data_IF_321453879308
#
_entry.id   IF_321453879308
#
_cell.length_a   1.000
_cell.length_b   1.000
_cell.length_c   1.000
_cell.angle_alpha   90.00
_cell.angle_beta   90.00
_cell.angle_gamma   90.00
#
_symmetry.space_group_name_H-M   'P 1'
#
loop_
_entity.id
_entity.type
_entity.pdbx_description
1 polymer ?
#
# COMPACT_ATOMS: atom_id res chain seq x y z
N UNK A 1 18.16 4.88 2.18
CA UNK A 1 19.81 5.32 2.20
C UNK A 1 20.29 5.35 3.53
N UNK A 2 21.46 4.81 3.67
CA UNK A 2 22.14 5.09 5.00
C UNK A 2 23.33 6.55 5.28
N UNK A 3 22.72 7.25 5.05
CA UNK A 3 23.51 8.93 5.07
C UNK A 3 24.23 9.06 4.58
N UNK A 4 24.86 8.00 3.39
CA UNK A 4 26.53 8.08 2.57
C UNK A 4 26.43 9.31 1.76
N UNK A 5 27.19 9.89 1.34
CA UNK A 5 27.25 10.75 0.71
C UNK A 5 27.52 10.25 -0.61
N UNK A 6 26.83 11.25 -1.67
CA UNK A 6 26.97 11.36 -2.93
C UNK A 6 28.34 11.58 -3.62
N UNK A 7 28.80 10.31 -4.24
CA UNK A 7 30.03 10.90 -5.31
C UNK A 7 29.76 11.00 -6.43
N UNK A 8 30.61 11.43 -7.10
CA UNK A 8 30.72 11.41 -9.11
C UNK A 8 29.83 10.88 -9.72
N UNK A 9 30.43 9.42 -9.60
CA UNK A 9 30.25 8.57 -10.50
C UNK A 9 28.62 7.25 -10.22
N UNK A 10 28.14 8.42 -9.07
CA UNK A 10 26.55 7.97 -9.06
C UNK A 10 25.39 9.38 -9.19
N UNK A 11 26.40 9.95 -10.28
CA UNK A 11 25.29 11.73 -10.70
C UNK A 11 25.59 10.72 -11.87
N UNK A 12 23.96 11.02 -12.49
CA UNK A 12 23.87 10.78 -13.94
C UNK A 12 23.12 12.26 -14.81
N UNK A 13 23.74 11.97 -15.68
CA UNK A 13 24.23 13.22 -16.82
C UNK A 13 23.20 13.20 -18.41
N UNK A 14 22.91 13.50 -18.98
CA UNK A 14 22.04 13.63 -19.44
C UNK A 14 22.91 13.55 -21.47
N UNK A 15 24.50 12.92 -21.06
CA UNK A 15 25.15 12.78 -22.15
C UNK A 15 26.71 12.93 -21.54
N UNK A 16 27.79 12.70 -22.69
CA UNK A 16 29.36 13.12 -22.16
C UNK A 16 29.58 14.11 -20.91
N UNK A 17 30.69 13.85 -20.21
CA UNK A 17 31.14 14.78 -19.47
C UNK A 17 31.72 16.15 -20.38
N UNK A 18 30.98 17.10 -20.63
CA UNK A 18 31.32 18.22 -21.29
C UNK A 18 31.63 19.56 -20.09
N UNK A 19 32.33 20.49 -20.24
CA UNK A 19 32.60 21.73 -19.61
C UNK A 19 31.12 22.29 -18.44
N UNK A 20 30.08 22.17 -19.42
CA UNK A 20 28.67 22.76 -19.35
C UNK A 20 28.25 22.08 -18.56
N UNK A 21 28.41 20.30 -17.94
CA UNK A 21 27.41 19.59 -17.69
C UNK A 21 26.94 19.93 -16.40
N UNK A 22 27.62 20.32 -15.69
CA UNK A 22 27.82 20.99 -14.13
C UNK A 22 27.82 22.32 -14.53
N UNK A 23 27.04 22.78 -15.17
CA UNK A 23 26.74 24.26 -14.89
C UNK A 23 25.76 24.95 -14.01
N UNK A 24 25.91 26.26 -13.69
CA UNK A 24 25.13 26.69 -12.18
C UNK A 24 25.31 25.70 -11.10
N UNK A 25 26.02 24.97 -10.97
CA UNK A 25 26.75 24.17 -9.62
C UNK A 25 27.99 24.93 -9.07
N UNK A 26 28.05 25.83 -7.90
CA UNK A 26 29.06 26.46 -7.40
C UNK A 26 29.11 25.41 -6.12
N UNK A 27 30.55 25.87 -5.65
CA UNK A 27 31.06 24.51 -3.94
C UNK A 27 30.57 25.50 -2.65
N UNK A 28 29.82 24.32 -2.07
CA UNK A 28 29.03 24.51 -1.01
C UNK A 28 27.45 25.48 -1.01
N UNK A 29 27.01 24.90 -1.81
CA UNK A 29 25.68 25.24 -2.26
C UNK A 29 24.36 24.22 -1.53
N UNK A 30 23.85 24.91 -1.27
CA UNK A 30 22.55 23.93 -0.59
C UNK A 30 21.66 23.03 -1.73
N UNK A 31 21.61 21.60 -1.80
CA UNK A 31 20.98 21.17 -2.97
C UNK A 31 20.23 20.02 -2.83
N UNK A 32 19.61 19.86 -3.48
CA UNK A 32 18.68 18.38 -2.94
C UNK A 32 19.06 17.28 -4.16
N UNK A 33 18.80 16.15 -3.38
CA UNK A 33 19.21 14.67 -4.35
C UNK A 33 18.27 14.23 -4.99
N UNK A 34 17.86 13.46 -6.22
CA UNK A 34 16.46 13.18 -6.47
C UNK A 34 16.56 11.38 -7.32
N UNK A 35 15.63 11.37 -7.87
CA UNK A 35 16.31 9.61 -8.66
C UNK A 35 15.88 9.77 -10.56
N UNK A 36 16.71 9.32 -10.77
CA UNK A 36 15.71 8.89 -12.62
C UNK A 36 14.90 8.45 -12.42
N UNK A 37 13.92 7.74 -11.72
CA UNK A 37 12.96 7.36 -11.46
C UNK A 37 11.81 8.17 -10.42
N UNK A 38 11.90 8.97 -10.19
CA UNK A 38 11.40 9.93 -9.35
C UNK A 38 12.50 11.64 -9.18
N UNK A 39 11.28 12.18 -9.44
CA UNK A 39 11.95 13.72 -9.37
C UNK A 39 11.82 14.29 -8.10
N UNK A 40 11.09 14.20 -7.14
CA UNK A 40 10.44 14.29 -5.57
C UNK A 40 12.36 13.69 -4.80
N UNK A 41 12.81 15.02 -4.01
CA UNK A 41 13.97 14.50 -3.50
C UNK A 41 13.49 13.84 -2.72
N UNK A 42 15.24 12.65 -2.44
CA UNK A 42 15.15 11.39 -1.28
C UNK A 42 16.26 12.07 -0.40
N UNK A 43 16.84 12.79 -0.43
CA UNK A 43 18.06 13.33 0.53
C UNK A 43 18.36 14.83 0.23
N UNK A 44 18.66 15.77 1.16
CA UNK A 44 19.48 16.99 1.31
C UNK A 44 21.04 17.17 1.54
N UNK A 45 21.66 18.14 1.03
CA UNK A 45 23.18 18.44 0.91
C UNK A 45 24.09 19.36 0.58
N UNK A 46 25.34 19.58 0.83
CA UNK A 46 26.03 20.76 0.56
C UNK A 46 26.79 20.15 -0.86
N UNK A 47 26.45 20.90 -2.26
CA UNK A 47 28.24 20.62 -3.03
C UNK A 47 29.43 20.43 -2.73
N UNK A 48 30.02 19.43 -2.69
CA UNK A 48 31.46 19.66 -1.81
C UNK A 48 32.31 20.08 -3.10
N UNK A 49 32.05 20.16 -4.65
CA UNK A 49 32.83 20.99 -5.33
C UNK A 49 32.42 21.72 -6.20
N UNK A 50 33.18 22.27 -7.38
CA UNK A 50 32.40 23.44 -7.73
C UNK A 50 32.12 22.83 -9.87
N UNK A 51 31.07 23.06 -9.86
CA UNK A 51 31.63 22.77 -11.50
C UNK A 51 32.41 22.90 -12.19
N UNK A 52 33.69 23.05 -12.20
CA UNK A 52 34.64 23.25 -12.63
C UNK A 52 35.46 22.25 -12.08
N UNK A 53 35.31 22.03 -11.07
CA UNK A 53 36.29 20.89 -9.84
C UNK A 53 35.42 19.34 -10.51
N UNK A 54 34.89 19.50 -10.47
CA UNK A 54 33.42 18.03 -11.02
C UNK A 54 34.00 18.14 -12.04
N UNK A 55 33.55 19.14 -12.99
CA UNK A 55 34.58 18.30 -14.66
C UNK A 55 35.59 17.98 -14.47
N UNK A 56 36.81 18.66 -13.71
CA UNK A 56 38.72 18.72 -13.94
C UNK A 56 38.87 17.20 -12.92
N UNK A 57 37.75 16.49 -12.50
CA UNK A 57 38.01 15.73 -11.91
C UNK A 57 37.89 14.53 -12.28
N UNK A 58 36.86 14.78 -13.68
CA UNK A 58 36.76 13.51 -14.48
C UNK A 58 35.90 12.50 -13.67
N UNK A 59 35.04 13.14 -13.03
CA UNK A 59 33.89 12.54 -12.52
C UNK A 59 34.18 11.21 -11.60
N UNK A 60 35.44 11.76 -11.19
CA UNK A 60 36.03 11.26 -9.28
C UNK A 60 35.90 11.94 -8.18
N UNK A 61 35.30 11.77 -6.71
CA UNK A 61 35.03 12.16 -5.73
C UNK A 61 34.00 12.65 -4.98
N UNK A 62 33.82 13.53 -4.59
CA UNK A 62 32.51 13.32 -3.57
C UNK A 62 31.57 14.66 -4.12
N UNK A 63 30.49 14.31 -5.30
CA UNK A 63 29.58 15.25 -5.38
C UNK A 63 28.86 16.14 -4.58
N UNK A 64 28.31 15.68 -3.83
CA UNK A 64 27.58 16.53 -2.68
C UNK A 64 28.02 15.55 -0.97
N UNK A 65 28.01 16.30 -0.17
CA UNK A 65 28.01 15.96 1.38
C UNK A 65 26.41 16.10 1.56
N UNK A 66 26.18 14.63 2.36
CA UNK A 66 24.84 14.65 2.81
C UNK A 66 24.22 14.99 3.83
N UNK A 67 23.56 15.71 3.89
CA UNK A 67 23.02 16.42 5.22
C UNK A 67 21.79 15.59 6.10
N UNK A 68 21.04 15.39 5.42
CA UNK A 68 19.93 14.80 5.67
C UNK A 68 19.02 13.71 4.67
N UNK A 69 18.49 12.52 5.04
CA UNK A 69 17.72 11.45 4.09
C UNK A 69 16.98 10.83 4.36
N UNK A 70 15.87 10.82 3.16
CA UNK A 70 14.14 9.86 3.73
C UNK A 70 14.33 8.62 4.30
N UNK A 71 14.15 8.22 5.46
CA UNK A 71 14.37 7.32 6.77
C UNK A 71 15.34 7.48 7.70
N UNK A 72 15.78 8.39 7.93
CA UNK A 72 17.13 8.91 8.73
C UNK A 72 15.98 9.17 9.91
N UNK A 73 16.76 9.52 11.53
CA UNK A 73 15.94 9.74 12.60
C UNK A 73 15.40 11.39 12.70
N UNK A 74 15.94 12.01 11.86
CA UNK A 74 15.31 13.54 11.35
C UNK A 74 13.68 13.13 11.08
N UNK A 75 13.54 12.32 9.84
CA UNK A 75 12.00 11.65 9.68
C UNK A 75 11.67 11.23 10.74
N UNK A 76 11.98 10.48 11.82
CA UNK A 76 11.44 9.53 12.90
C UNK A 76 10.61 10.72 13.81
N UNK A 77 10.94 11.90 13.72
CA UNK A 77 9.92 12.99 14.34
C UNK A 77 9.06 13.39 13.87
N UNK A 78 8.75 13.11 12.75
CA UNK A 78 7.21 13.43 11.91
C UNK A 78 6.88 12.30 11.32
N UNK A 79 5.59 12.34 12.32
CA UNK A 79 4.67 11.34 11.71
C UNK A 79 4.56 11.22 9.94
N UNK A 80 4.07 9.80 9.52
CA UNK A 80 3.70 9.67 8.05
C UNK A 80 4.37 10.04 6.68
N UNK A 81 5.93 10.51 7.20
CA UNK A 81 6.44 11.23 6.24
C UNK A 81 6.64 10.43 5.08
N UNK A 82 6.05 10.20 3.50
CA UNK A 82 6.31 9.59 2.41
C UNK A 82 7.12 10.25 1.45
N UNK A 83 7.69 9.30 0.72
CA UNK A 83 8.30 10.32 -0.56
C UNK A 83 6.99 10.11 -1.86
N UNK A 84 6.46 12.02 -2.11
CA UNK A 84 5.63 11.77 -3.31
C UNK A 84 6.26 11.09 -4.60
N UNK A 85 5.28 10.76 -5.56
CA UNK A 85 5.69 10.00 -6.84
C UNK A 85 5.64 11.00 -7.53
N UNK A 86 6.46 11.87 -8.50
CA UNK A 86 6.57 12.65 -9.34
C UNK A 86 7.42 11.99 -10.20
N UNK A 87 7.03 11.34 -11.60
CA UNK A 87 7.74 11.45 -13.03
C UNK A 87 8.73 12.48 -13.78
N UNK A 88 9.36 12.09 -14.25
CA UNK A 88 10.10 13.46 -15.26
C UNK A 88 9.05 13.23 -16.28
N UNK A 89 9.28 14.89 -16.81
CA UNK A 89 8.89 15.00 -18.16
C UNK A 89 9.49 14.27 -18.81
N UNK A 90 8.47 13.26 -19.74
CA UNK A 90 8.72 12.39 -21.15
C UNK A 90 9.40 13.68 -22.37
N UNK A 91 10.50 13.70 -22.05
CA UNK A 91 10.97 14.34 -23.68
C UNK A 91 10.84 13.54 -24.70
N UNK A 92 9.94 13.68 -25.72
CA UNK A 92 9.88 12.75 -26.96
C UNK A 92 11.08 13.16 -27.77
N UNK A 93 12.32 12.26 -27.35
CA UNK A 93 13.39 12.17 -28.92
C UNK A 93 13.28 12.15 -29.84
N UNK A 94 12.50 13.52 -30.36
CA UNK A 94 12.11 13.53 -31.53
C UNK A 94 13.25 13.22 -33.20
N UNK A 95 13.69 11.90 -33.19
CA UNK A 95 14.62 11.33 -34.36
C UNK A 95 14.04 11.48 -35.29
N UNK A 96 14.51 12.58 -35.79
CA UNK A 96 14.76 13.15 -36.83
C UNK A 96 15.72 13.77 -37.97
N UNK A 97 16.45 12.85 -38.77
CA UNK A 97 17.70 13.05 -39.38
C UNK A 97 16.80 14.06 -40.55
N UNK A 98 17.35 14.97 -40.82
CA UNK A 98 17.33 16.01 -42.00
C UNK A 98 18.55 17.11 -42.33
N UNK A 99 19.22 16.57 -42.67
CA UNK A 99 20.07 17.83 -43.23
C UNK A 99 19.59 18.43 -44.79
N UNK A 100 20.22 19.93 -44.99
CA UNK A 100 19.57 20.31 -45.97
C UNK A 100 18.27 21.05 -45.68
N UNK A 101 17.82 22.11 -45.53
CA UNK A 101 18.82 23.33 -46.21
C UNK A 101 19.03 25.03 -45.61
N UNK A 102 19.78 25.33 -46.18
CA UNK A 102 19.95 26.65 -45.68
C UNK A 102 19.48 27.64 -46.18
N UNK A 103 18.98 28.69 -45.71
CA UNK A 103 19.40 30.33 -45.84
C UNK A 103 18.39 30.95 -44.79
N UNK A 104 18.71 32.38 -44.32
CA UNK A 104 18.88 33.64 -44.27
C UNK A 104 17.55 34.17 -44.85
N UNK A 105 16.64 35.09 -44.13
CA UNK A 105 17.59 36.17 -43.11
C UNK A 105 16.63 36.83 -42.25
N UNK A 106 16.26 37.74 -41.51
CA UNK A 106 17.21 38.07 -39.66
C UNK A 106 16.19 39.08 -39.15
N UNK A 107 16.81 39.76 -38.68
CA UNK A 107 16.35 41.04 -37.86
C UNK A 107 14.80 41.21 -37.08
N UNK A 108 14.74 41.90 -35.69
CA UNK A 108 14.33 42.79 -35.03
C UNK A 108 13.12 42.96 -34.15
N UNK A 109 13.27 43.07 -33.24
CA UNK A 109 12.72 43.70 -32.10
C UNK A 109 11.21 43.73 -31.20
N UNK A 110 11.05 43.27 -30.37
CA UNK A 110 10.34 43.76 -29.47
C UNK A 110 8.99 44.71 -29.77
N UNK A 111 7.92 44.47 -29.57
CA UNK A 111 7.08 45.67 -28.44
C UNK A 111 5.62 44.74 -27.80
N UNK A 112 5.63 45.18 -26.47
CA UNK A 112 4.10 44.89 -26.03
C UNK A 112 3.83 46.51 -26.15
N UNK A 113 2.21 46.72 -25.95
CA UNK A 113 1.35 47.17 -24.84
C UNK A 113 0.73 46.61 -24.15
N UNK A 114 0.05 46.91 -22.77
CA UNK A 114 -1.50 47.16 -22.65
C UNK A 114 -2.13 48.49 -22.93
N UNK A 115 -3.37 48.66 -22.69
CA UNK A 115 -4.88 49.00 -22.53
C UNK A 115 -5.71 48.47 -23.22
N UNK A 116 -7.12 48.81 -23.13
CA UNK A 116 -8.02 49.11 -21.85
C UNK A 116 -9.71 49.26 -21.91
N UNK A 117 -10.24 50.01 -20.76
CA UNK A 117 -11.60 50.00 -20.96
C UNK A 117 -12.41 48.23 -21.04
N UNK A 118 -13.22 48.63 -19.80
CA UNK A 118 -14.14 49.49 -19.04
C UNK A 118 -15.31 49.45 -19.92
N UNK A 119 -16.07 48.82 -19.56
CA UNK A 119 -17.73 49.42 -18.84
C UNK A 119 -18.71 48.67 -18.05
N UNK A 120 -19.84 49.69 -17.14
CA UNK A 120 -20.33 49.24 -15.92
C UNK A 120 -22.06 49.39 -16.44
N UNK A 121 -22.44 47.92 -15.61
CA UNK A 121 -23.50 48.80 -15.42
C UNK A 121 -24.05 48.41 -14.06
N UNK A 122 -25.07 48.63 -12.98
CA UNK A 122 -25.46 49.16 -11.76
C UNK A 122 -26.26 48.33 -11.28
N UNK A 123 -26.47 48.55 -10.20
CA UNK A 123 -27.73 48.72 -9.39
C UNK A 123 -28.50 47.25 -8.75
N UNK A 124 -29.32 47.10 -7.75
CA UNK A 124 -28.58 47.61 -5.96
C UNK A 124 -29.93 46.93 -5.47
N UNK A 125 -29.93 46.76 -4.35
CA UNK A 125 -31.10 46.41 -2.92
C UNK A 125 -30.81 45.03 -2.66
N UNK A 126 -30.87 44.39 -1.66
CA UNK A 126 -30.73 44.87 -0.54
C UNK A 126 -30.24 43.76 0.86
N UNK A 127 -29.55 44.54 2.13
CA UNK A 127 -29.75 44.17 3.26
C UNK A 127 -30.54 42.55 4.10
N UNK A 128 -30.03 41.70 5.29
CA UNK A 128 -28.63 41.88 5.32
C UNK A 128 -28.39 40.04 5.18
N UNK A 129 -27.36 39.28 6.63
CA UNK A 129 -27.03 40.03 8.01
C UNK A 129 -25.86 39.28 8.56
N UNK A 130 -25.12 39.55 9.67
CA UNK A 130 -24.33 39.31 10.80
C UNK A 130 -24.21 37.56 10.70
N UNK A 131 -22.90 37.31 11.45
CA UNK A 131 -21.57 37.88 11.96
C UNK A 131 -20.61 36.95 12.27
N UNK A 132 -19.40 37.56 12.22
CA UNK A 132 -18.13 36.95 12.52
C UNK A 132 -17.74 36.52 11.78
N UNK A 133 -16.31 37.28 10.96
CA UNK A 133 -14.90 36.43 10.47
C UNK A 133 -13.44 36.02 11.35
N UNK A 134 -13.07 35.55 10.43
CA UNK A 134 -11.35 35.44 11.15
C UNK A 134 -10.83 34.01 10.72
N UNK A 135 -10.42 34.08 9.28
CA UNK A 135 -9.07 33.23 8.87
C UNK A 135 -8.51 33.86 8.03
N UNK A 136 -7.24 33.91 7.96
CA UNK A 136 -6.46 34.38 6.96
C UNK A 136 -6.40 33.63 5.39
N UNK A 137 -6.20 34.61 4.35
CA UNK A 137 -6.31 34.34 3.11
C UNK A 137 -4.97 33.45 3.46
N UNK A 138 -4.53 32.49 3.01
CA UNK A 138 -3.13 32.26 1.80
C UNK A 138 -3.95 31.80 0.42
N UNK A 139 -3.22 32.61 -0.46
CA UNK A 139 -3.35 32.68 -1.86
C UNK A 139 -3.26 31.39 -2.41
N UNK A 140 -4.17 30.59 -2.75
CA UNK A 140 -3.40 29.31 -3.48
C UNK A 140 -3.89 29.21 -5.02
N UNK A 141 -3.06 29.02 -6.08
CA UNK A 141 -3.46 28.95 -7.23
C UNK A 141 -4.79 28.69 -8.20
N UNK A 142 -5.14 29.16 -9.43
CA UNK A 142 -6.80 28.09 -9.52
C UNK A 142 -6.05 26.95 -10.22
N UNK A 143 -6.92 25.98 -9.45
CA UNK A 143 -7.02 24.76 -10.33
C UNK A 143 -7.75 25.24 -11.49
N UNK A 144 -7.92 24.40 -12.74
CA UNK A 144 -8.53 24.23 -14.08
C UNK A 144 -9.92 23.61 -12.90
N UNK A 145 -11.11 24.25 -13.76
CA UNK A 145 -12.57 23.60 -13.26
C UNK A 145 -12.43 22.52 -13.61
N UNK A 146 -13.28 21.40 -12.92
CA UNK A 146 -13.33 20.27 -12.77
C UNK A 146 -14.96 20.32 -13.53
N UNK A 147 -14.83 19.72 -14.46
CA UNK A 147 -16.56 18.94 -15.03
C UNK A 147 -16.77 17.40 -13.97
N UNK A 148 -17.49 17.67 -13.38
CA UNK A 148 -18.44 16.79 -12.80
C UNK A 148 -19.28 15.91 -13.45
N UNK A 149 -19.42 16.62 -14.21
CA UNK A 149 -20.34 15.49 -15.14
C UNK A 149 -19.81 14.53 -15.92
N UNK A 150 -18.43 14.84 -16.54
CA UNK A 150 -17.65 14.37 -17.44
C UNK A 150 -16.58 12.97 -15.81
N UNK A 151 -16.59 13.59 -14.84
CA UNK A 151 -16.31 12.52 -13.82
C UNK A 151 -17.07 11.54 -13.24
N UNK A 152 -18.85 12.26 -13.18
CA UNK A 152 -19.67 11.30 -13.10
C UNK A 152 -19.88 10.29 -14.41
N UNK A 153 -19.83 10.41 -15.18
CA UNK A 153 -19.40 9.56 -16.74
C UNK A 153 -19.05 8.78 -16.63
N UNK A 154 -17.28 9.29 -16.36
CA UNK A 154 -16.27 8.42 -15.91
C UNK A 154 -16.40 7.27 -15.31
N UNK A 155 -16.73 7.89 -14.23
CA UNK A 155 -17.28 6.57 -12.57
C UNK A 155 -18.30 5.63 -13.18
N UNK A 156 -19.23 6.15 -13.86
CA UNK A 156 -20.76 5.32 -13.72
C UNK A 156 -20.00 4.09 -14.64
N UNK A 157 -19.36 4.69 -16.16
CA UNK A 157 -18.89 3.63 -17.18
C UNK A 157 -17.76 2.52 -16.71
N UNK A 158 -17.07 3.03 -15.76
CA UNK A 158 -16.21 2.11 -15.10
C UNK A 158 -16.48 1.13 -14.17
N UNK A 159 -18.05 1.60 -13.53
CA UNK A 159 -18.75 0.40 -12.89
C UNK A 159 -19.30 -0.23 -13.37
N UNK A 160 -19.78 0.14 -14.96
CA UNK A 160 -20.83 -0.86 -15.59
C UNK A 160 -19.99 -2.47 -16.05
N UNK A 161 -18.69 -2.25 -16.62
CA UNK A 161 -17.86 -3.13 -16.52
C UNK A 161 -17.70 -4.15 -15.54
N UNK A 162 -17.43 -3.77 -13.97
CA UNK A 162 -17.43 -5.06 -12.92
C UNK A 162 -18.67 -5.03 -12.52
N UNK A 163 -19.90 -4.24 -12.51
CA UNK A 163 -20.69 -5.23 -12.15
C UNK A 163 -21.28 -6.85 -13.31
N UNK A 164 -21.50 -7.58 -12.30
CA UNK A 164 -21.98 -8.78 -12.85
C UNK A 164 -23.29 -8.84 -13.01
N UNK A 165 -23.95 -9.63 -14.44
CA UNK A 165 -25.27 -10.15 -14.66
C UNK A 165 -26.83 -10.51 -13.32
N UNK A 166 -25.65 -11.36 -12.94
CA UNK A 166 -26.46 -12.29 -11.54
C UNK A 166 -26.00 -11.33 -10.27
N UNK A 167 -25.85 -9.71 -10.53
CA UNK A 167 -25.87 -8.91 -9.30
C UNK A 167 -27.03 -7.86 -9.50
N UNK A 168 -27.89 -8.23 -10.60
CA UNK A 168 -29.37 -7.73 -10.97
C UNK A 168 -30.73 -8.48 -10.61
N UNK A 169 -31.56 -7.80 -9.85
CA UNK A 169 -31.66 -6.78 -10.68
C UNK A 169 -31.20 -5.58 -9.09
N UNK A 170 -30.81 -4.85 -9.03
CA UNK A 170 -29.61 -3.66 -7.79
C UNK A 170 -30.42 -2.54 -7.44
N UNK A 171 -30.43 -2.03 -6.57
CA UNK A 171 -31.04 -0.62 -5.85
C UNK A 171 -30.46 0.72 -6.53
N UNK A 172 -31.12 1.71 -7.05
CA UNK A 172 -29.88 2.53 -7.67
C UNK A 172 -29.62 3.44 -6.33
N UNK A 173 -29.95 3.39 -5.24
CA UNK A 173 -28.79 3.96 -4.49
C UNK A 173 -27.82 2.95 -4.03
N UNK A 174 -27.67 1.46 -3.50
CA UNK A 174 -26.69 0.86 -3.94
C UNK A 174 -25.63 0.71 -4.92
N UNK A 175 -25.95 0.70 -5.99
CA UNK A 175 -25.61 1.26 -7.38
C UNK A 175 -24.67 2.22 -7.30
N UNK A 176 -25.18 3.54 -7.22
CA UNK A 176 -24.52 4.78 -7.34
C UNK A 176 -23.40 4.84 -5.58
N UNK A 177 -23.76 4.65 -4.83
CA UNK A 177 -22.21 4.59 -3.56
C UNK A 177 -21.91 3.69 -3.79
N UNK A 178 -22.35 2.11 -4.15
CA UNK A 178 -20.79 0.69 -3.17
C UNK A 178 -20.34 0.78 -4.90
N UNK A 179 -20.87 1.60 -6.08
CA UNK A 179 -20.70 0.56 -7.96
C UNK A 179 -19.87 2.31 -8.13
N UNK A 180 -20.50 3.18 -8.44
CA UNK A 180 -20.32 4.34 -9.19
C UNK A 180 -19.59 5.11 -8.55
N UNK A 181 -19.73 5.64 -7.23
CA UNK A 181 -18.40 6.36 -6.59
C UNK A 181 -17.18 5.46 -6.30
N UNK A 182 -17.35 4.26 -6.17
CA UNK A 182 -15.67 3.83 -5.81
C UNK A 182 -14.52 3.62 -6.88
N UNK A 183 -15.33 4.49 -8.34
CA UNK A 183 -14.58 4.87 -9.04
C UNK A 183 -13.99 6.50 -9.28
N UNK A 184 -14.44 7.29 -7.99
CA UNK A 184 -13.78 8.70 -7.82
C UNK A 184 -12.32 8.64 -8.19
N UNK A 185 -12.09 9.85 -8.36
CA UNK A 185 -10.22 10.21 -8.41
C UNK A 185 -10.25 10.99 -6.70
N UNK A 186 -9.06 10.38 -6.43
CA UNK A 186 -8.77 10.51 -5.10
C UNK A 186 -8.67 12.17 -4.49
N UNK A 187 -8.67 13.34 -5.48
CA UNK A 187 -8.49 14.20 -5.51
C UNK A 187 -10.12 15.32 -5.63
N UNK A 188 -10.88 14.17 -6.06
CA UNK A 188 -12.44 14.93 -6.40
C UNK A 188 -12.91 14.27 -6.06
N UNK A 189 -14.07 15.14 -4.98
CA UNK A 189 -15.01 14.62 -4.09
C UNK A 189 -16.67 14.58 -4.70
N UNK A 190 -17.22 14.21 -5.61
CA UNK A 190 -18.10 13.66 -6.41
C UNK A 190 -19.57 13.80 -5.66
N UNK A 191 -20.13 15.38 -5.51
CA UNK A 191 -21.27 15.64 -5.48
C UNK A 191 -22.20 15.31 -6.65
N UNK A 192 -22.90 14.88 -6.48
CA UNK A 192 -24.03 14.76 -7.36
C UNK A 192 -25.05 15.98 -7.56
N UNK A 193 -24.75 17.19 -6.71
CA UNK A 193 -25.75 18.06 -6.96
C UNK A 193 -24.75 19.45 -7.78
N UNK A 194 -23.80 19.13 -8.13
CA UNK A 194 -22.56 20.04 -8.72
C UNK A 194 -22.55 19.79 -10.33
N UNK A 195 -23.49 18.40 -10.48
CA UNK A 195 -23.60 17.71 -11.89
C UNK A 195 -25.02 18.74 -12.78
N UNK A 196 -25.06 18.99 -13.82
CA UNK A 196 -26.49 19.32 -14.29
C UNK A 196 -27.44 18.29 -13.68
N UNK A 197 -27.05 16.46 -13.63
CA UNK A 197 -28.12 16.28 -13.46
C UNK A 197 -29.25 16.51 -11.51
N UNK A 198 -27.97 16.94 -10.90
CA UNK A 198 -28.10 17.24 -9.68
C UNK A 198 -29.20 16.15 -8.61
N UNK A 199 -29.64 15.57 -9.36
CA UNK A 199 -30.05 13.91 -8.64
C UNK A 199 -29.60 12.90 -9.15
N UNK A 200 -29.63 11.92 -8.36
CA UNK A 200 -28.81 10.39 -9.19
C UNK A 200 -30.05 9.89 -10.01
N UNK A 201 -31.31 10.11 -9.53
CA UNK A 201 -32.52 9.49 -10.62
C UNK A 201 -32.73 10.40 -11.98
N UNK A 202 -32.58 11.36 -12.49
CA UNK A 202 -32.31 12.15 -13.16
C UNK A 202 -30.80 11.91 -14.03
N UNK A 203 -29.89 11.45 -13.79
CA UNK A 203 -28.41 10.93 -14.22
C UNK A 203 -29.12 9.55 -14.81
N UNK A 204 -29.45 8.67 -14.48
CA UNK A 204 -30.15 7.10 -13.97
C UNK A 204 -31.13 6.91 -15.23
N UNK A 205 -32.19 8.60 -15.58
CA UNK A 205 -32.87 8.03 -16.78
C UNK A 205 -32.32 8.86 -17.82
N UNK A 206 -30.66 9.86 -18.05
CA UNK A 206 -30.21 10.13 -19.22
C UNK A 206 -29.34 9.01 -19.46
N UNK A 207 -29.14 7.99 -18.45
CA UNK A 207 -27.95 6.80 -19.18
C UNK A 207 -28.94 5.66 -19.86
N UNK A 208 -30.11 5.71 -19.47
CA UNK A 208 -31.35 4.70 -19.62
C UNK A 208 -31.60 5.35 -21.30
N UNK A 209 -32.19 7.16 -21.24
CA UNK A 209 -32.32 7.12 -22.65
C UNK A 209 -31.24 7.33 -23.50
N UNK A 210 -30.07 7.32 -23.02
CA UNK A 210 -28.61 6.65 -24.26
C UNK A 210 -28.19 5.08 -23.95
N UNK A 211 -29.11 4.30 -23.41
CA UNK A 211 -28.88 3.03 -24.04
C UNK A 211 -27.94 2.02 -23.13
N UNK A 212 -27.64 2.84 -22.07
CA UNK A 212 -26.63 1.59 -21.14
C UNK A 212 -27.33 1.31 -20.24
N UNK A 213 -28.53 1.86 -19.51
CA UNK A 213 -28.89 0.58 -18.19
C UNK A 213 -30.56 0.84 -18.67
N UNK A 214 -31.17 -0.40 -17.97
CA UNK A 214 -32.66 -0.22 -17.73
C UNK A 214 -33.33 0.06 -16.08
N UNK A 215 -34.03 0.71 -15.69
CA UNK A 215 -34.59 1.43 -14.65
C UNK A 215 -35.97 1.45 -14.41
N UNK A 216 -36.30 1.08 -13.46
CA UNK A 216 -37.65 0.62 -13.24
C UNK A 216 -38.07 1.57 -11.18
N UNK A 217 -39.37 1.83 -11.75
CA UNK A 217 -39.64 2.67 -10.27
C UNK A 217 -40.82 1.65 -9.75
N UNK A 218 -40.49 0.53 -9.11
CA UNK A 218 -41.66 -0.43 -8.82
C UNK A 218 -42.33 0.19 -7.48
N UNK A 219 -41.88 1.22 -6.67
CA UNK A 219 -42.38 1.69 -5.74
C UNK A 219 -42.17 3.31 -5.68
N UNK A 220 -43.46 4.48 -5.55
CA UNK A 220 -42.67 5.84 -5.74
C UNK A 220 -41.58 5.70 -4.98
N UNK A 221 -40.09 6.46 -5.43
CA UNK A 221 -39.26 6.92 -4.64
C UNK A 221 -38.13 5.72 -4.89
N UNK A 222 -38.38 4.72 -4.88
CA UNK A 222 -37.57 3.53 -4.89
C UNK A 222 -37.05 3.30 -6.08
N UNK A 223 -36.10 3.18 -6.80
CA UNK A 223 -35.37 3.10 -8.67
C UNK A 223 -34.51 1.62 -8.53
N UNK A 224 -34.97 1.10 -9.31
CA UNK A 224 -34.28 -0.43 -9.55
C UNK A 224 -33.66 -0.35 -10.31
N UNK A 225 -32.47 -0.57 -10.59
CA UNK A 225 -31.82 -1.28 -12.13
C UNK A 225 -31.94 -2.56 -12.21
N UNK A 226 -32.33 -2.85 -13.62
CA UNK A 226 -32.65 -4.35 -13.69
C UNK A 226 -32.09 -5.02 -14.92
N UNK A 227 -31.31 -4.09 -15.71
CA UNK A 227 -30.43 -4.57 -16.72
C UNK A 227 -29.18 -3.47 -17.13
N UNK A 228 -28.16 -4.11 -17.90
CA UNK A 228 -27.27 -3.49 -18.38
C UNK A 228 -26.45 -3.44 -19.92
N UNK A 229 -26.80 -2.81 -20.49
CA UNK A 229 -25.73 -2.68 -21.82
C UNK A 229 -24.42 -3.34 -21.53
N UNK A 230 -24.44 -4.25 -21.75
CA UNK A 230 -22.72 -4.77 -22.07
C UNK A 230 -21.79 -4.11 -22.90
N UNK A 231 -22.36 -4.40 -24.38
CA UNK A 231 -21.64 -4.35 -25.34
C UNK A 231 -22.16 -2.90 -26.44
N UNK A 232 -22.49 -1.99 -25.12
CA UNK A 232 -22.36 -0.71 -25.53
C UNK A 232 -21.20 -0.04 -26.20
N UNK A 233 -20.96 0.67 -26.85
CA UNK A 233 -19.93 1.20 -27.98
C UNK A 233 -18.50 1.92 -27.56
N UNK A 234 -19.56 2.87 -25.86
CA UNK A 234 -18.82 3.30 -25.23
C UNK A 234 -17.60 2.66 -24.39
N UNK A 235 -18.15 1.61 -23.99
CA UNK A 235 -17.64 0.66 -22.87
C UNK A 235 -16.54 0.18 -23.28
N UNK A 236 -15.97 -0.50 -24.39
CA UNK A 236 -15.18 -0.83 -25.15
C UNK A 236 -13.57 -0.43 -24.92
N UNK A 237 -13.83 1.25 -25.09
CA UNK A 237 -12.40 2.24 -24.73
C UNK A 237 -12.24 2.11 -23.12
N UNK A 238 -13.21 1.85 -22.14
CA UNK A 238 -13.47 2.02 -20.87
C UNK A 238 -12.29 1.00 -20.32
N UNK A 239 -10.76 1.41 -19.79
CA UNK A 239 -9.67 0.30 -18.80
C UNK A 239 -10.39 0.46 -17.48
N UNK A 240 -10.44 -0.78 -16.14
CA UNK A 240 -10.35 -0.25 -15.34
C UNK A 240 -9.10 -0.77 -14.55
N UNK A 241 -8.69 -0.18 -13.90
CA UNK A 241 -7.70 -0.95 -13.03
C UNK A 241 -7.60 -2.15 -12.07
N UNK A 242 -6.76 -3.26 -12.07
CA UNK A 242 -6.95 -4.64 -10.98
C UNK A 242 -6.69 -4.69 -9.74
N UNK A 243 -6.53 -3.12 -9.45
CA UNK A 243 -6.74 -2.84 -8.04
C UNK A 243 -7.99 -3.17 -7.29
N UNK A 244 -9.39 -2.69 -8.12
CA UNK A 244 -10.61 -3.14 -7.84
C UNK A 244 -10.99 -3.97 -8.02
N UNK A 245 -10.42 -5.00 -8.37
CA UNK A 245 -11.18 -6.15 -8.08
C UNK A 245 -11.69 -7.23 -6.93
N UNK A 246 -12.56 -6.25 -6.19
CA UNK A 246 -13.78 -7.66 -5.38
C UNK A 246 -14.56 -6.48 -4.67
N UNK A 247 -15.92 -6.81 -5.18
CA UNK A 247 -17.16 -5.96 -4.68
C UNK A 247 -17.12 -6.37 -3.18
N UNK A 248 -16.41 -6.63 -2.44
CA UNK A 248 -16.32 -6.85 -1.10
C UNK A 248 -15.24 -6.09 -0.19
N UNK A 249 -14.77 -4.91 -0.89
CA UNK A 249 -14.77 -3.25 -0.44
C UNK A 249 -15.51 -2.99 0.43
N UNK A 250 -16.30 -3.35 1.54
CA UNK A 250 -16.84 -2.59 2.05
C UNK A 250 -16.21 -1.61 2.51
N UNK A 251 -16.93 -0.41 2.57
CA UNK A 251 -16.63 0.64 3.11
C UNK A 251 -16.43 0.78 4.37
N UNK A 252 -16.17 0.38 4.66
CA UNK A 252 -15.77 0.55 6.37
C UNK A 252 -15.59 1.76 6.96
N UNK A 253 -15.99 1.89 7.62
CA UNK A 253 -16.22 3.51 8.26
C UNK A 253 -15.21 3.82 9.39
N UNK A 254 -13.53 3.67 8.90
CA UNK A 254 -12.98 3.58 9.81
C UNK A 254 -12.28 4.66 10.47
N UNK A 255 -11.68 4.95 11.65
CA UNK A 255 -11.26 6.22 12.08
C UNK A 255 -10.38 7.13 10.49
N UNK A 256 -10.15 8.26 10.92
CA UNK A 256 -9.82 8.93 9.69
C UNK A 256 -8.31 8.77 9.21
N UNK A 257 -7.48 8.64 10.94
CA UNK A 257 -5.92 7.96 10.62
C UNK A 257 -5.41 6.36 10.78
N UNK A 258 -7.09 5.78 10.29
CA UNK A 258 -6.49 4.05 10.14
C UNK A 258 -7.41 3.38 8.68
N UNK A 259 -5.96 2.88 8.36
CA UNK A 259 -6.51 2.82 6.60
C UNK A 259 -6.67 1.56 6.17
N UNK A 260 -7.15 0.91 7.39
CA UNK A 260 -7.62 -0.73 7.53
C UNK A 260 -6.73 -1.51 8.16
N UNK A 261 -7.30 -2.90 8.21
CA UNK A 261 -6.61 -4.22 9.07
C UNK A 261 -5.32 -4.63 7.74
N UNK A 262 -4.05 -4.89 8.31
CA UNK A 262 -2.58 -5.41 7.44
C UNK A 262 -3.30 -6.59 7.25
N UNK A 263 -2.88 -7.33 5.66
CA UNK A 263 -2.65 -8.82 5.17
C UNK A 263 -1.41 -9.28 5.69
N UNK A 264 -2.02 -10.14 6.75
CA UNK A 264 -0.69 -11.32 7.27
C UNK A 264 -0.79 -12.61 6.77
N UNK A 265 0.20 -13.03 6.41
CA UNK A 265 1.10 -14.10 5.26
C UNK A 265 1.74 -15.26 6.40
N UNK A 266 1.54 -16.06 5.79
CA UNK A 266 2.80 -17.29 7.39
C UNK A 266 3.57 -17.82 5.80
N UNK A 267 5.11 -17.28 6.24
CA UNK A 267 6.33 -17.67 5.69
C UNK A 267 7.24 -18.24 6.18
N UNK A 268 8.15 -18.58 5.21
CA UNK A 268 9.37 -19.33 5.71
C UNK A 268 10.60 -19.09 4.92
N UNK A 269 11.46 -18.33 6.03
CA UNK A 269 12.79 -17.86 6.20
C UNK A 269 13.90 -19.46 5.44
N UNK A 270 14.43 -19.36 4.35
CA UNK A 270 15.21 -20.08 4.15
C UNK A 270 16.46 -19.73 4.65
N UNK A 271 16.86 -20.80 5.86
CA UNK A 271 18.22 -20.77 6.55
C UNK A 271 18.61 -21.98 6.74
N UNK A 272 20.47 -22.22 7.29
CA UNK A 272 20.95 -23.59 7.77
C UNK A 272 20.93 -24.77 6.44
N UNK A 273 20.66 -26.26 7.11
CA UNK A 273 21.30 -27.37 5.84
C UNK A 273 19.86 -26.94 4.71
N UNK A 274 18.57 -26.96 4.88
CA UNK A 274 17.74 -26.68 4.00
C UNK A 274 18.23 -25.55 2.47
N UNK A 275 18.93 -24.97 2.89
CA UNK A 275 19.47 -23.95 1.82
C UNK A 275 20.26 -24.75 0.67
N UNK A 276 20.68 -25.79 0.49
CA UNK A 276 21.25 -26.80 -0.51
C UNK A 276 20.18 -27.39 -1.11
N UNK A 277 19.05 -27.87 -0.53
CA UNK A 277 17.74 -27.96 -1.58
C UNK A 277 17.42 -26.74 -2.03
N UNK A 278 17.11 -25.54 -1.42
CA UNK A 278 16.40 -24.47 -2.09
C UNK A 278 17.18 -23.99 -3.06
N UNK A 279 18.84 -23.78 -3.35
CA UNK A 279 19.25 -23.37 -3.95
C UNK A 279 19.52 -23.87 -5.30
N UNK A 280 18.90 -25.51 -5.44
CA UNK A 280 18.87 -26.02 -6.63
C UNK A 280 17.35 -25.25 -7.70
N UNK A 281 17.02 -24.48 -7.26
CA UNK A 281 15.76 -23.43 -7.94
C UNK A 281 16.02 -22.57 -7.57
N UNK A 282 17.05 -21.48 -7.51
CA UNK A 282 17.60 -20.33 -8.17
C UNK A 282 17.00 -19.43 -6.41
N UNK A 283 16.44 -20.34 -5.87
CA UNK A 283 17.07 -19.51 -4.21
C UNK A 283 17.76 -19.70 -3.30
N UNK A 284 17.99 -18.45 -2.28
CA UNK A 284 19.07 -18.11 -1.85
C UNK A 284 18.79 -18.06 -0.08
N UNK A 285 19.72 -18.26 0.50
CA UNK A 285 19.71 -18.07 2.33
C UNK A 285 19.62 -16.52 2.50
N UNK A 286 18.46 -16.51 3.18
CA UNK A 286 17.56 -15.38 3.76
C UNK A 286 16.03 -15.11 2.85
N UNK A 287 16.14 -15.56 1.96
CA UNK A 287 14.55 -15.04 0.69
C UNK A 287 13.32 -15.96 1.58
N UNK A 288 12.64 -15.70 1.67
CA UNK A 288 11.07 -15.55 1.89
C UNK A 288 9.92 -16.44 1.07
N UNK A 289 9.20 -17.94 1.57
CA UNK A 289 8.83 -18.64 0.48
C UNK A 289 7.53 -19.30 1.48
N UNK A 290 6.33 -19.08 0.69
CA UNK A 290 5.33 -20.16 1.50
C UNK A 290 5.37 -21.42 1.36
N UNK A 291 4.28 -22.43 2.00
CA UNK A 291 4.40 -23.17 2.67
C UNK A 291 4.43 -24.14 1.53
N UNK A 292 3.43 -23.65 0.48
CA UNK A 292 2.98 -24.27 -1.17
C UNK A 292 4.21 -23.93 -1.62
N UNK A 293 4.78 -23.28 -1.31
CA UNK A 293 6.12 -23.25 -2.93
C UNK A 293 7.35 -23.96 -2.00
N UNK A 294 7.49 -24.31 -1.03
CA UNK A 294 8.29 -25.09 -0.42
C UNK A 294 8.00 -26.39 -0.56
N UNK A 295 7.00 -26.95 -0.38
CA UNK A 295 6.02 -27.86 -0.80
C UNK A 295 6.33 -28.38 -2.01
N UNK A 296 6.29 -27.41 -3.43
CA UNK A 296 6.58 -27.79 -4.84
C UNK A 296 7.83 -28.14 -4.74
N UNK A 297 8.72 -27.15 -4.06
CA UNK A 297 9.88 -27.53 -4.15
C UNK A 297 10.51 -28.91 -4.24
N UNK A 298 10.45 -29.21 -2.80
CA UNK A 298 10.29 -30.42 -2.33
C UNK A 298 9.55 -31.98 -3.47
N UNK A 299 8.91 -31.37 -3.63
CA UNK A 299 8.08 -32.54 -4.79
C UNK A 299 9.01 -32.75 -5.78
N UNK A 300 9.60 -31.21 -6.27
CA UNK A 300 9.82 -31.01 -7.58
C UNK A 300 11.65 -31.74 -7.31
N UNK A 301 11.91 -31.61 -6.19
CA UNK A 301 13.49 -32.28 -6.15
C UNK A 301 13.67 -34.24 -6.15
N UNK A 302 12.60 -34.16 -5.38
CA UNK A 302 11.86 -36.03 -5.54
C UNK A 302 11.78 -36.77 -7.15
N UNK A 303 11.05 -35.47 -7.84
CA UNK A 303 10.70 -35.85 -8.67
C UNK A 303 11.92 -35.89 -10.24
N UNK A 304 12.63 -35.12 -9.97
CA UNK A 304 14.13 -34.56 -10.90
C UNK A 304 14.92 -35.82 -10.54
N UNK A 305 15.21 -36.01 -9.37
CA UNK A 305 16.17 -36.99 -9.07
C UNK A 305 15.73 -38.26 -9.08
N UNK A 306 14.73 -38.64 -9.18
CA UNK A 306 13.60 -40.29 -9.25
C UNK A 306 14.00 -40.77 -7.94
N UNK A 307 13.63 -40.26 -6.77
CA UNK A 307 14.02 -40.27 -5.51
C UNK A 307 12.39 -41.27 -5.04
N UNK A 308 11.61 -40.92 -5.42
CA UNK A 308 10.50 -41.71 -5.05
C UNK A 308 10.20 -43.34 -5.06
N UNK A 309 9.82 -44.22 -4.72
CA UNK A 309 9.61 -45.56 -4.59
C UNK A 309 8.98 -45.91 -5.60
N UNK A 310 9.64 -46.98 -6.33
CA UNK A 310 8.96 -48.18 -7.04
C UNK A 310 7.96 -48.67 -6.50
N UNK A 311 7.77 -49.20 -5.18
CA UNK A 311 7.31 -50.44 -4.42
C UNK A 311 6.16 -49.60 -3.74
N UNK A 312 6.26 -48.56 -3.33
CA UNK A 312 5.10 -47.60 -2.51
C UNK A 312 5.81 -46.07 -2.97
N UNK A 313 4.75 -45.60 -3.40
CA UNK A 313 4.59 -44.17 -3.90
C UNK A 313 4.56 -43.26 -2.88
N UNK A 314 3.72 -43.56 -1.76
CA UNK A 314 3.92 -42.56 -0.65
C UNK A 314 5.55 -42.49 -0.10
N UNK A 315 6.14 -43.07 -0.16
CA UNK A 315 7.88 -43.00 0.54
C UNK A 315 8.83 -42.84 -0.73
N UNK A 316 9.51 -41.97 0.03
CA UNK A 316 10.98 -41.12 -0.91
C UNK A 316 12.07 -42.45 -0.04
N UNK A 317 13.18 -42.49 -1.23
CA UNK A 317 14.55 -42.88 -0.82
C UNK A 317 15.32 -41.76 -0.77
N UNK A 318 15.91 -41.61 0.16
CA UNK A 318 16.92 -40.23 1.15
C UNK A 318 18.15 -40.74 0.52
N UNK A 319 18.64 -39.28 -0.64
CA UNK A 319 19.73 -39.41 -0.63
C UNK A 319 20.91 -38.63 0.50
N UNK A 320 22.25 -38.47 0.11
CA UNK A 320 22.79 -37.19 1.01
C UNK A 320 22.73 -35.96 1.34
N UNK A 321 21.44 -35.13 0.66
CA UNK A 321 21.21 -34.19 0.90
C UNK A 321 19.64 -34.13 1.75
N UNK A 322 19.18 -35.17 1.52
CA UNK A 322 17.59 -35.36 2.60
C UNK A 322 17.79 -36.22 3.67
N UNK A 323 18.75 -36.70 3.90
CA UNK A 323 19.47 -37.31 5.17
C UNK A 323 20.28 -36.23 6.06
N UNK A 324 21.04 -35.05 5.16
CA UNK A 324 21.62 -34.03 5.76
C UNK A 324 20.30 -33.02 6.60
N UNK A 325 18.98 -33.00 5.67
CA UNK A 325 17.79 -32.18 6.29
C UNK A 325 16.92 -32.96 7.21
N UNK A 326 16.51 -33.95 7.05
CA UNK A 326 15.68 -35.02 7.69
C UNK A 326 16.56 -35.87 9.34
N UNK A 327 15.66 -35.61 10.38
CA UNK A 327 16.09 -36.10 11.71
C UNK A 327 16.39 -37.78 11.59
N UNK A 328 17.28 -38.96 12.03
CA UNK A 328 17.12 -39.83 11.43
C UNK A 328 16.23 -40.70 11.97
N UNK A 329 15.70 -40.22 13.32
CA UNK A 329 14.72 -41.27 13.61
C UNK A 329 13.02 -40.95 12.96
N UNK A 330 13.15 -40.39 11.83
CA UNK A 330 11.91 -40.39 11.04
C UNK A 330 12.35 -41.60 9.85
N UNK A 331 13.87 -42.03 9.60
CA UNK A 331 14.38 -42.87 8.45
C UNK A 331 13.42 -44.50 8.53
N UNK A 332 13.02 -44.86 7.30
CA UNK A 332 12.72 -46.49 7.35
C UNK A 332 13.76 -47.13 6.57
N UNK A 333 14.26 -48.48 7.04
CA UNK A 333 15.03 -49.19 6.30
C UNK A 333 14.23 -49.98 4.85
N UNK A 334 14.91 -49.37 3.98
CA UNK A 334 14.19 -50.52 2.58
C UNK A 334 14.61 -51.65 2.85
N UNK A 335 13.56 -52.84 2.10
CA UNK A 335 13.61 -54.23 1.85
C UNK A 335 14.70 -54.54 1.75
N UNK A 336 15.20 -53.23 0.34
CA UNK A 336 16.13 -53.56 -0.71
C UNK A 336 17.74 -53.22 0.27
N UNK A 337 17.44 -52.56 1.59
CA UNK A 337 19.15 -52.07 2.15
C UNK A 337 19.82 -52.95 2.48
N UNK A 338 21.47 -53.37 2.60
CA UNK A 338 22.35 -54.25 2.62
C UNK A 338 22.87 -53.78 3.62
N UNK A 339 23.77 -54.48 4.05
CA UNK A 339 25.09 -54.03 5.12
C UNK A 339 26.28 -53.27 4.50
N UNK A 340 26.32 -53.32 3.36
CA UNK A 340 27.19 -53.02 2.29
C UNK A 340 26.76 -51.80 2.00
N UNK A 341 25.52 -51.13 1.56
CA UNK A 341 24.61 -50.11 1.29
C UNK A 341 23.64 -50.10 1.85
N UNK A 342 23.70 -49.33 2.81
CA UNK A 342 22.37 -49.05 3.66
C UNK A 342 20.91 -47.80 2.64
N UNK A 343 20.53 -48.46 2.67
CA UNK A 343 19.38 -47.66 2.10
C UNK A 343 18.19 -47.12 2.85
N UNK A 344 18.01 -45.63 3.12
CA UNK A 344 16.99 -45.46 3.91
C UNK A 344 15.87 -44.71 3.07
N UNK A 345 14.51 -44.68 3.61
CA UNK A 345 13.63 -43.70 3.32
C UNK A 345 12.81 -43.50 3.91
N UNK A 346 11.50 -42.41 3.73
CA UNK A 346 10.78 -41.38 4.67
C UNK A 346 9.78 -41.23 3.85
N UNK A 347 8.51 -41.06 4.65
CA UNK A 347 7.09 -40.66 3.96
C UNK A 347 7.09 -39.33 3.54
N UNK A 348 6.68 -39.24 2.15
CA UNK A 348 6.32 -37.82 1.78
C UNK A 348 5.63 -36.72 2.68
N UNK A 349 4.87 -37.35 3.66
CA UNK A 349 4.41 -36.33 4.11
C UNK A 349 5.60 -36.14 5.61
N UNK A 350 6.49 -36.84 6.51
CA UNK A 350 7.28 -36.51 7.00
C UNK A 350 8.80 -35.41 6.67
N UNK A 351 8.74 -36.05 5.49
CA UNK A 351 9.50 -35.49 4.61
C UNK A 351 9.24 -33.83 4.71
N UNK A 352 8.23 -33.73 3.53
CA UNK A 352 7.54 -32.09 3.62
C UNK A 352 7.90 -31.66 5.15
N UNK A 353 7.42 -32.61 6.45
CA UNK A 353 7.41 -31.90 7.64
C UNK A 353 8.46 -31.47 8.53
N UNK A 354 9.65 -32.43 7.59
CA UNK A 354 10.75 -31.72 8.27
C UNK A 354 11.61 -30.86 7.87
N UNK A 355 11.39 -30.56 6.24
CA UNK A 355 12.01 -29.49 5.55
C UNK A 355 11.37 -28.47 6.01
N UNK A 356 9.90 -28.32 5.91
CA UNK A 356 9.48 -26.76 6.80
C UNK A 356 9.66 -26.53 8.13
N UNK A 357 9.96 -27.87 9.20
CA UNK A 357 10.67 -27.64 10.65
C UNK A 357 11.77 -27.11 10.70
N UNK A 358 12.89 -27.44 9.31
CA UNK A 358 14.18 -26.88 9.30
C UNK A 358 14.20 -24.93 8.65
N UNK A 359 12.90 -24.80 8.14
CA UNK A 359 12.74 -23.48 7.71
C UNK A 359 12.43 -22.26 9.02
N UNK A 360 12.77 -21.41 8.61
CA UNK A 360 12.81 -20.77 10.03
C UNK A 360 11.21 -20.02 9.87
N UNK A 361 10.23 -19.98 10.68
CA UNK A 361 8.94 -19.42 10.80
C UNK A 361 9.19 -17.83 11.07
N UNK A 362 8.47 -17.40 10.28
CA UNK A 362 7.84 -15.48 10.27
C UNK A 362 6.71 -15.26 9.31
N UNK A 363 6.41 -14.13 9.33
CA UNK A 363 5.31 -13.62 8.40
C UNK A 363 5.30 -12.51 8.20
N UNK A 364 4.73 -12.43 7.04
CA UNK A 364 4.51 -11.17 5.74
C UNK A 364 3.42 -10.58 6.18
N UNK A 365 3.75 -9.01 6.89
CA UNK A 365 2.70 -8.07 7.13
C UNK A 365 2.46 -7.34 5.54
N UNK A 366 1.44 -6.89 5.25
CA UNK A 366 1.05 -6.13 4.06
C UNK A 366 0.31 -5.24 4.45
N UNK A 367 0.69 -4.16 4.58
CA UNK A 367 -0.64 -2.39 5.18
C UNK A 367 -1.08 -2.26 4.08
N UNK A 368 -2.31 -1.57 3.92
CA UNK A 368 -2.74 -0.59 2.75
C UNK A 368 -2.34 0.74 2.52
N UNK A 369 -1.18 1.19 3.35
CA UNK A 369 -0.64 2.30 2.85
C UNK A 369 0.91 1.92 2.71
N UNK A 370 1.24 0.86 2.70
CA UNK A 370 2.75 0.36 2.31
C UNK A 370 3.04 -0.49 1.52
N UNK A 371 3.93 -0.03 0.67
CA UNK A 371 3.70 -0.55 -1.41
C UNK A 371 4.65 -1.76 -0.64
N UNK A 372 5.89 -1.66 0.27
CA UNK A 372 6.68 -2.76 0.90
C UNK A 372 6.08 -4.02 2.06
N UNK A 373 6.34 -4.89 1.78
CA UNK A 373 5.90 -5.63 2.98
C UNK A 373 6.57 -6.06 3.92
N UNK A 374 6.42 -5.66 5.44
CA UNK A 374 7.13 -6.22 6.46
C UNK A 374 7.46 -7.56 6.99
N UNK A 375 8.65 -8.05 7.40
CA UNK A 375 9.13 -9.13 7.31
C UNK A 375 9.25 -9.65 8.80
N UNK A 376 8.00 -9.79 9.90
CA UNK A 376 7.84 -9.62 11.24
C UNK A 376 8.58 -11.33 11.27
N UNK A 377 10.23 -10.94 11.24
CA UNK A 377 11.24 -12.41 11.71
C UNK A 377 10.69 -12.88 13.59
N UNK A 378 9.56 -13.35 13.68
CA UNK A 378 9.15 -13.84 14.98
C UNK A 378 8.35 -14.92 15.09
N UNK A 379 8.97 -16.36 16.06
CA UNK A 379 8.18 -17.66 16.09
C UNK A 379 6.53 -17.31 16.22
N UNK A 380 5.81 -15.97 16.74
CA UNK A 380 5.07 -15.76 16.87
C UNK A 380 4.06 -14.39 15.97
N UNK A 381 2.96 -14.78 15.57
CA UNK A 381 2.16 -13.62 14.68
C UNK A 381 2.44 -11.98 15.73
N UNK A 382 2.28 -11.05 14.94
CA UNK A 382 2.11 -9.70 15.66
C UNK A 382 0.56 -9.67 16.43
N UNK A 383 0.72 -10.03 17.65
CA UNK A 383 -0.49 -9.84 18.44
C UNK A 383 -0.91 -8.63 18.73
N UNK A 384 -2.33 -8.62 19.07
CA UNK A 384 -2.80 -7.55 19.86
C UNK A 384 -3.27 -7.80 21.38
N UNK A 385 -2.11 -7.53 22.23
CA UNK A 385 -2.77 -8.29 23.68
C UNK A 385 -3.56 -7.31 24.71
N UNK A 386 -4.47 -8.19 25.26
CA UNK A 386 -5.47 -7.38 25.90
C UNK A 386 -5.42 -8.39 26.92
N UNK A 387 -5.22 -7.58 28.08
CA UNK A 387 -5.54 -8.29 29.53
C UNK A 387 -5.74 -7.17 30.33
N UNK A 388 -6.21 -7.69 32.19
CA UNK A 388 -6.59 -7.26 33.00
C UNK A 388 -5.24 -7.24 33.87
N UNK A 389 -5.49 -6.05 34.72
CA UNK A 389 -4.28 -6.21 35.83
C UNK A 389 -5.20 -5.39 36.88
N UNK A 390 -4.61 -6.32 38.36
CA UNK A 390 -5.49 -4.81 39.57
C UNK A 390 -3.94 -4.32 39.92
N UNK A 391 -4.40 -2.82 40.40
CA UNK A 391 -3.87 -1.70 40.90
C UNK A 391 -4.38 -1.59 41.81
N UNK A 392 -3.97 -1.20 43.37
CA UNK A 392 -4.74 -0.83 44.62
C UNK A 392 -6.08 -1.05 44.90
N UNK A 393 -6.13 -2.45 44.63
CA UNK A 393 -7.49 -3.18 44.36
C UNK A 393 -8.86 -2.69 43.43
N UNK A 394 -8.04 -2.37 42.23
CA UNK A 394 -9.44 -1.61 41.39
C UNK A 394 -8.27 -2.39 40.19
N UNK A 395 -9.45 -3.32 39.42
CA UNK A 395 -9.21 -3.56 37.99
C UNK A 395 -9.00 -3.15 36.89
N UNK A 396 -8.38 -3.00 36.02
CA UNK A 396 -7.73 -2.08 34.76
C UNK A 396 -7.46 -3.05 33.55
N UNK A 397 -8.13 -2.96 32.51
CA UNK A 397 -7.66 -3.10 31.70
C UNK A 397 -6.72 -2.75 30.80
N UNK A 398 -5.76 -3.28 29.76
CA UNK A 398 -4.72 -3.01 28.91
C UNK A 398 -4.50 -3.71 27.51
N UNK A 399 -4.21 -2.73 26.48
CA UNK A 399 -4.28 -3.02 25.44
C UNK A 399 -2.64 -2.99 24.64
N UNK A 400 -1.51 -3.85 24.56
CA UNK A 400 -0.59 -3.84 23.76
C UNK A 400 -0.48 -4.32 22.77
N UNK A 401 0.39 -3.61 21.97
CA UNK A 401 1.08 -3.93 20.17
C UNK A 401 0.19 -3.38 19.53
N UNK A 402 -0.87 -2.68 19.29
CA UNK A 402 -1.91 -1.77 18.35
C UNK A 402 -0.82 -1.44 17.26
N UNK A 403 0.32 -1.06 17.04
CA UNK A 403 1.27 -0.49 16.86
C UNK A 403 1.35 -0.82 15.53
N UNK A 404 1.50 -2.53 15.90
CA UNK A 404 1.60 -3.83 14.79
C UNK A 404 0.61 -3.66 13.51
N UNK A 405 -0.62 -2.82 14.11
CA UNK A 405 -1.96 -2.95 12.77
C UNK A 405 -1.78 -1.59 12.22
N UNK A 406 -0.81 -0.74 12.38
CA UNK A 406 -1.04 0.91 12.30
C UNK A 406 -2.10 1.35 12.77
N UNK A 407 -2.61 1.32 13.82
CA UNK A 407 -3.84 1.99 15.03
C UNK A 407 -2.67 2.50 15.91
N UNK A 408 -2.88 4.10 15.38
CA UNK A 408 -2.29 4.96 16.28
C UNK A 408 -2.74 5.01 18.26
N UNK A 409 -2.25 4.72 18.92
CA UNK A 409 -2.31 4.73 20.29
C UNK A 409 -3.17 6.04 21.12
N UNK A 410 -2.84 7.31 20.44
CA UNK A 410 -3.45 8.91 21.09
C UNK A 410 -5.01 8.33 20.40
N UNK A 411 -5.36 8.26 19.24
CA UNK A 411 -6.83 7.98 18.56
C UNK A 411 -7.02 7.16 19.10
N UNK A 412 -7.10 6.07 19.23
CA UNK A 412 -6.99 4.35 19.90
C UNK A 412 -7.97 5.54 21.48
N UNK A 413 -6.68 5.49 22.20
CA UNK A 413 -7.02 6.48 23.37
C UNK A 413 -8.25 7.21 23.30
N UNK A 414 -8.46 8.24 22.53
CA UNK A 414 -9.37 9.15 22.90
C UNK A 414 -10.35 8.31 22.66
N UNK A 415 -11.23 7.13 21.14
CA UNK A 415 -12.06 6.66 20.72
C UNK A 415 -12.73 5.78 21.87
N UNK A 416 -11.55 4.79 22.77
CA UNK A 416 -11.93 4.27 23.88
C UNK A 416 -12.59 5.05 25.04
N UNK A 417 -11.86 5.81 25.40
CA UNK A 417 -12.53 7.00 26.02
C UNK A 417 -14.13 7.21 26.21
N UNK A 418 -14.34 7.32 25.21
CA UNK A 418 -15.97 7.94 24.46
C UNK A 418 -16.53 6.16 24.33
N UNK A 419 -16.06 5.50 23.75
CA UNK A 419 -16.47 4.01 24.30
C UNK A 419 -16.70 3.76 25.17
N UNK A 420 -16.09 3.48 25.97
CA UNK A 420 -16.22 2.86 26.88
C UNK A 420 -16.92 3.64 28.36
N UNK A 421 -17.04 5.02 27.95
CA UNK A 421 -17.35 6.09 29.19
C UNK A 421 -16.49 5.62 30.23
N UNK A 422 -15.32 5.73 30.23
CA UNK A 422 -14.66 5.41 31.28
C UNK A 422 -12.91 6.16 30.88
N UNK A 423 -12.24 6.33 32.36
CA UNK A 423 -11.21 6.70 32.00
C UNK A 423 -9.83 6.09 31.16
N UNK A 424 -9.18 6.89 30.15
CA UNK A 424 -8.71 5.72 29.56
C UNK A 424 -7.16 6.65 29.66
N UNK A 425 -5.72 6.07 29.38
CA UNK A 425 -5.07 6.96 29.19
C UNK A 425 -3.94 6.12 28.65
N UNK A 426 -2.72 6.37 28.54
CA UNK A 426 -1.12 5.70 28.32
C UNK A 426 -0.13 5.24 29.30
N UNK A 427 0.14 4.26 29.14
CA UNK A 427 1.64 3.99 30.10
C UNK A 427 2.77 3.44 29.56
N UNK A 428 4.14 3.46 29.64
CA UNK A 428 5.17 3.12 29.09
C UNK A 428 5.83 2.14 30.01
N UNK A 429 5.59 2.37 31.13
CA UNK A 429 6.61 1.64 32.05
C UNK A 429 5.34 0.41 33.03
N UNK A 430 4.97 -0.34 31.69
CA UNK A 430 4.62 -1.48 32.18
C UNK A 430 5.18 -3.08 32.31
N UNK A 431 4.69 -4.02 33.23
CA UNK A 431 5.83 -4.68 33.44
C UNK A 431 5.47 -6.46 32.56
N UNK A 432 4.74 -6.64 31.43
CA UNK A 432 4.63 -7.38 30.27
C UNK A 432 5.46 -7.00 29.39
N UNK A 433 5.30 -5.56 28.86
CA UNK A 433 5.42 -4.54 27.66
C UNK A 433 6.62 -3.38 27.85
N UNK A 434 8.01 -3.50 29.17
CA UNK A 434 8.35 -2.49 29.00
C UNK A 434 8.96 -2.13 28.21
N UNK A 435 8.71 -0.37 28.40
CA UNK A 435 9.08 0.42 27.24
C UNK A 435 8.84 0.32 26.25
N UNK A 436 7.62 -0.06 26.04
CA UNK A 436 6.37 -0.13 25.14
C UNK A 436 5.19 0.77 24.69
N UNK A 437 4.23 1.22 24.31
CA UNK A 437 3.06 2.44 24.20
C UNK A 437 1.69 1.45 24.65
N UNK A 438 1.16 0.69 26.40
CA UNK A 438 0.43 0.40 26.70
C UNK A 438 -0.98 1.00 26.68
N UNK A 439 -2.13 0.78 25.89
CA UNK A 439 -3.39 1.49 26.08
C UNK A 439 -3.52 0.98 27.39
N UNK A 440 -4.34 1.81 28.62
CA UNK A 440 -4.64 1.32 29.96
C UNK A 440 -6.56 1.94 29.83
N UNK A 441 -7.48 1.60 30.22
CA UNK A 441 -8.92 1.92 31.10
C UNK A 441 -9.10 1.34 32.29
N UNK A 442 -9.81 1.81 32.61
CA UNK A 442 -10.15 2.04 34.08
C UNK A 442 -11.66 0.77 34.22
N UNK A 443 -11.45 -0.65 35.14
CA UNK A 443 -12.81 -1.55 34.70
C UNK A 443 -12.24 -2.34 34.12
N UNK A 444 -12.94 -3.37 33.71
CA UNK A 444 -12.66 -4.88 32.92
C UNK A 444 -13.59 -4.72 32.23
N UNK A 445 -13.25 -4.35 30.52
CA UNK A 445 -13.57 -3.94 29.56
C UNK A 445 -13.33 -5.05 27.93
N UNK A 446 -12.47 -6.61 28.73
CA UNK A 446 -12.09 -7.37 28.03
C UNK A 446 -13.21 -7.66 26.28
N UNK A 447 -14.12 -8.09 27.01
CA UNK A 447 -15.26 -8.79 25.72
C UNK A 447 -15.52 -6.78 24.94
N UNK A 448 -15.67 -5.91 25.74
CA UNK A 448 -16.30 -4.43 24.60
C UNK A 448 -15.34 -4.08 23.77
N UNK A 449 -13.80 -4.36 23.78
CA UNK A 449 -12.88 -3.63 23.53
C UNK A 449 -12.54 -5.14 22.81
N UNK A 450 -12.67 -6.33 22.47
CA UNK A 450 -12.50 -7.52 21.90
C UNK A 450 -13.79 -7.23 20.69
N UNK A 451 -14.75 -6.71 20.76
CA UNK A 451 -15.71 -6.31 20.18
C UNK A 451 -15.24 -4.98 18.81
N UNK A 452 -14.64 -4.50 19.50
CA UNK A 452 -14.11 -3.09 19.21
C UNK A 452 -13.22 -2.98 18.24
N UNK A 453 -12.50 -4.24 18.73
CA UNK A 453 -10.86 -4.78 16.82
C UNK A 453 -11.65 -5.43 16.59
N UNK A 454 -12.72 -6.22 16.35
CA UNK A 454 -12.65 -6.97 15.56
C UNK A 454 -14.26 -6.60 14.85
N UNK A 455 -15.06 -5.62 15.36
CA UNK A 455 -16.19 -5.03 13.90
C UNK A 455 -15.54 -3.49 13.73
N UNK A 456 -15.19 -2.89 14.61
CA UNK A 456 -14.77 -1.59 14.02
C UNK A 456 -13.23 -0.95 13.69
N UNK A 457 -11.95 -2.41 13.54
CA UNK A 457 -10.86 -2.19 12.58
C UNK A 457 -10.64 -3.37 11.74
N UNK A 458 -11.86 -4.72 11.68
CA UNK A 458 -12.09 -5.84 11.35
C UNK A 458 -10.30 -6.50 11.56
N UNK A 459 -10.21 -6.42 12.81
CA UNK A 459 -8.93 -7.03 13.13
C UNK A 459 -9.55 -8.70 13.55
N UNK A 460 -8.89 -10.00 13.02
CA UNK A 460 -9.51 -10.77 13.12
C UNK A 460 -9.12 -11.65 14.41
N UNK A 461 -10.14 -12.08 15.03
CA UNK A 461 -9.98 -13.01 16.53
C UNK A 461 -8.69 -14.07 16.92
N UNK A 462 -8.22 -14.31 15.90
CA UNK A 462 -6.89 -15.24 15.70
C UNK A 462 -5.60 -14.14 16.32
N UNK A 463 -5.66 -12.80 15.61
CA UNK A 463 -4.61 -12.14 15.92
C UNK A 463 -4.57 -11.25 17.28
N UNK A 464 -5.78 -11.74 18.25
CA UNK A 464 -5.80 -10.81 19.43
C UNK A 464 -5.93 -12.15 20.67
N UNK A 465 -4.66 -11.81 21.01
CA UNK A 465 -4.33 -12.47 22.90
C UNK A 465 -5.11 -11.92 23.88
N UNK A 466 -5.83 -12.93 24.34
CA UNK A 466 -6.71 -12.20 25.22
C UNK A 466 -7.94 -11.87 25.16
N UNK A 467 -8.42 -11.94 23.91
CA UNK A 467 -9.58 -11.86 23.22
C UNK A 467 -10.93 -12.67 24.18
N UNK A 468 -11.89 -11.70 24.03
CA UNK A 468 -12.77 -12.17 25.00
C UNK A 468 -14.17 -12.08 24.13
N UNK A 469 -15.26 -13.13 23.65
CA UNK A 469 -16.24 -12.79 23.19
C UNK A 469 -17.37 -11.97 24.02
N UNK A 470 -17.80 -11.19 23.15
CA UNK A 470 -18.91 -10.27 23.99
C UNK A 470 -20.20 -11.10 24.48
N UNK A 471 -20.82 -10.89 25.69
CA UNK A 471 -21.70 -11.39 25.85
C UNK A 471 -23.39 -11.55 24.96
N UNK A 472 -23.40 -12.85 24.66
CA UNK A 472 -24.48 -12.99 23.50
C UNK A 472 -25.92 -12.19 24.41
N UNK A 473 -26.11 -11.00 24.05
CA UNK A 473 -27.60 -9.90 24.23
C UNK A 473 -28.57 -11.39 24.01
N UNK A 474 -29.43 -11.74 24.76
CA UNK A 474 -30.80 -12.74 24.55
C UNK A 474 -32.14 -11.41 23.90
#
# INVERSE_FOLDING_TARGET
>A
MRGADLMLPGVVTDGPLLPYTFNKISKDVLCCISTTSNRAPVAIGRTAMSNYDMYMSAGKGKAVSVLHVMGDHLCSLVSSLSRPTFPWPILEESSKTSEELMRNDDDSESKSPVSQSSQLISDDNNVDEELNDLHLEVSLELQPPVDYDKVLRECFLKSLKMIKINQLPMQVNIFYSQHVLLHKPPHVDLDIKKTKFKKVGLFLKAMQDEGFIEVTEPKSGVLLLNHINKDHVELRGVTVSPSITDPKVECNNWPEDYKGPPKIEDIRIIKGPVTALFSQFDYKSGECVSQSEARQIVDNYVRINKLQSTTDPSVVCLDKLLMSICEPKTFIESPESTIKNPIFQISFRDLISQTLKNLTTAYRITYPDLSTPVIWNKKEPPYIHLYTVTKSGKKLTRIAEVENYHINPDSFSKQLKIYLACSVGRITNDQQYPGKIVIQAQGVHLATISKLLTESYAIPKRFIKGYTEPDKKK
#
